data_IF_109125882076
#
_entry.id   IF_109125882076
#
_cell.length_a   1.000
_cell.length_b   1.000
_cell.length_c   1.000
_cell.angle_alpha   90.00
_cell.angle_beta   90.00
_cell.angle_gamma   90.00
#
_symmetry.space_group_name_H-M   'P 1'
#
loop_
_entity.id
_entity.type
_entity.pdbx_description
1 polymer ?
#
# COMPACT_ATOMS: atom_id res chain seq x y z
N UNK A 1 9.66 -12.11 15.73
CA UNK A 1 9.17 -11.75 14.58
C UNK A 1 9.78 -11.15 13.59
N UNK A 2 10.29 -11.29 12.42
CA UNK A 2 11.17 -10.63 11.66
C UNK A 2 10.67 -9.41 11.31
N UNK A 3 11.68 -8.29 11.03
CA UNK A 3 10.79 -7.32 11.16
C UNK A 3 11.33 -7.26 9.47
N UNK A 4 10.86 -7.30 8.82
CA UNK A 4 11.02 -7.14 7.14
C UNK A 4 10.95 -5.83 6.81
N UNK A 5 12.16 -5.64 6.16
CA UNK A 5 12.28 -4.41 5.61
C UNK A 5 11.53 -4.27 4.30
N UNK A 6 10.23 -3.60 4.15
CA UNK A 6 9.65 -3.78 2.81
C UNK A 6 10.03 -2.91 1.63
N UNK A 7 10.36 -3.72 0.55
CA UNK A 7 10.71 -3.15 -0.38
C UNK A 7 9.83 -2.34 -1.54
N UNK A 8 9.84 -1.76 -2.57
CA UNK A 8 8.84 -1.42 -4.08
C UNK A 8 9.00 -2.50 -4.34
N UNK A 9 7.36 -2.21 -4.63
CA UNK A 9 6.45 -3.47 -4.77
C UNK A 9 6.13 -4.45 -4.77
N UNK A 10 6.49 -4.55 -3.26
CA UNK A 10 5.87 -5.52 -2.09
C UNK A 10 4.39 -5.05 -1.67
N UNK A 11 3.58 -6.15 -1.68
CA UNK A 11 2.00 -6.07 -1.33
C UNK A 11 2.20 -6.48 0.17
N UNK A 12 1.52 -5.48 1.23
CA UNK A 12 1.16 -6.07 2.63
C UNK A 12 -0.34 -5.08 3.04
N UNK A 13 -0.98 -6.38 3.87
CA UNK A 13 -2.28 -6.58 4.86
C UNK A 13 -2.07 -5.33 5.68
N UNK A 14 -2.31 -3.61 5.27
CA UNK A 14 -2.74 -2.60 6.02
C UNK A 14 -3.85 -2.77 6.65
N UNK A 15 -3.66 -2.42 8.31
CA UNK A 15 -4.44 -1.71 8.72
C UNK A 15 -5.08 -0.16 8.65
N UNK A 16 -5.39 0.73 7.97
CA UNK A 16 -5.97 1.94 7.92
C UNK A 16 -6.81 2.76 9.04
N UNK A 17 -6.91 2.39 10.11
CA UNK A 17 -7.81 2.82 11.70
C UNK A 17 -6.93 3.76 11.73
N UNK A 18 -7.17 4.76 12.82
CA UNK A 18 -8.58 5.61 12.49
C UNK A 18 -8.01 6.33 11.05
N UNK A 19 -9.53 6.21 9.91
CA UNK A 19 -9.49 6.71 8.97
C UNK A 19 -10.31 8.25 8.96
N UNK A 20 -10.28 9.35 7.78
CA UNK A 20 -10.92 10.46 8.44
C UNK A 20 -11.73 10.75 6.92
N UNK A 21 -12.87 11.14 7.21
CA UNK A 21 -13.20 11.23 5.84
C UNK A 21 -13.67 10.36 4.69
N UNK A 22 -13.25 10.27 3.46
CA UNK A 22 -13.78 9.39 2.70
C UNK A 22 -12.89 7.95 2.79
N UNK A 23 -11.73 8.09 3.71
CA UNK A 23 -10.68 6.79 3.96
C UNK A 23 -11.43 6.14 4.41
N UNK A 24 -11.69 4.38 3.75
CA UNK A 24 -12.21 3.25 4.13
C UNK A 24 -11.57 2.69 5.51
N UNK A 25 -11.83 2.60 6.50
CA UNK A 25 -11.51 1.74 7.41
C UNK A 25 -11.34 0.33 7.15
N UNK A 26 -10.44 -0.28 6.62
CA UNK A 26 -10.56 -1.61 6.20
C UNK A 26 -9.13 -1.64 6.35
N UNK A 27 -8.88 -3.08 6.73
CA UNK A 27 -7.20 -3.76 6.72
C UNK A 27 -7.71 -4.42 5.25
N UNK A 28 -6.73 -3.47 4.03
CA UNK A 28 -6.39 -4.27 2.40
C UNK A 28 -5.03 -4.32 2.39
N UNK A 29 -4.99 -5.36 1.48
CA UNK A 29 -4.02 -4.77 0.83
C UNK A 29 -3.23 -3.62 -0.01
N UNK A 30 -2.44 -3.03 0.32
CA UNK A 30 -1.55 -2.22 -0.07
C UNK A 30 -0.04 -2.48 -1.08
N UNK A 31 0.15 -1.56 -2.26
CA UNK A 31 1.32 -2.46 -2.68
C UNK A 31 2.33 -0.84 -2.32
N UNK A 32 3.64 -0.95 -1.84
CA UNK A 32 4.73 0.01 -1.45
C UNK A 32 5.56 0.72 -2.84
N UNK A 33 5.30 2.01 -2.56
CA UNK A 33 5.50 2.88 -4.12
C UNK A 33 6.50 3.49 -3.45
N UNK A 34 7.29 4.34 -2.37
CA UNK A 34 8.14 4.46 -1.77
C UNK A 34 9.69 3.96 -2.33
N UNK A 35 11.03 4.40 -2.57
CA UNK A 35 12.24 3.79 -2.91
C UNK A 35 12.88 2.54 -2.17
N UNK A 36 13.70 1.98 -2.18
CA UNK A 36 14.22 0.89 -1.44
C UNK A 36 15.02 1.40 -0.11
N UNK A 37 15.59 2.69 -0.54
CA UNK A 37 16.52 3.26 0.45
C UNK A 37 16.25 3.84 1.25
N UNK A 38 14.77 4.97 0.57
CA UNK A 38 14.07 5.41 1.70
C UNK A 38 13.36 4.47 2.74
N UNK A 39 12.74 3.04 1.95
CA UNK A 39 12.65 2.31 3.22
C UNK A 39 12.88 1.60 4.07
N UNK A 40 14.38 2.00 3.81
CA UNK A 40 15.38 0.81 5.11
C UNK A 40 15.86 2.57 5.48
N UNK A 41 15.85 3.53 5.17
CA UNK A 41 16.12 4.25 6.31
C UNK A 41 15.38 4.96 7.20
N UNK A 42 14.15 5.22 6.42
CA UNK A 42 13.10 5.76 7.19
C UNK A 42 12.24 4.87 8.16
N UNK A 43 11.69 5.23 8.86
CA UNK A 43 10.62 4.17 9.96
C UNK A 43 9.14 4.40 9.14
N UNK A 44 9.09 4.69 7.72
CA UNK A 44 7.47 5.25 6.95
C UNK A 44 7.77 4.66 5.28
N UNK A 45 6.84 4.09 5.21
CA UNK A 45 6.61 4.02 3.62
C UNK A 45 5.58 4.63 3.08
N UNK A 46 5.73 4.84 1.57
CA UNK A 46 4.80 5.46 1.07
C UNK A 46 3.69 4.10 0.26
N UNK A 47 2.60 4.26 0.34
CA UNK A 47 2.00 2.68 0.39
C UNK A 47 0.68 3.23 -0.88
N UNK A 48 0.02 2.33 -2.02
CA UNK A 48 -1.03 2.82 -2.54
C UNK A 48 -1.82 1.74 -2.37
N UNK A 49 -3.10 1.83 -2.04
CA UNK A 49 -4.01 0.88 -1.22
C UNK A 49 -4.68 0.35 -2.57
N UNK A 50 -5.12 -1.09 -2.45
CA UNK A 50 -5.98 -1.63 -3.81
C UNK A 50 -6.94 -1.73 -3.22
N UNK A 51 -7.59 -2.40 -4.74
CA UNK A 51 -9.00 -2.50 -4.54
C UNK A 51 -9.55 -3.12 -6.09
N UNK A 52 -10.28 -4.04 -5.48
CA UNK A 52 -10.70 -5.41 -6.30
C UNK A 52 -12.17 -4.76 -7.16
N UNK A 53 -12.34 -3.93 -7.45
CA UNK A 53 -13.68 -3.36 -7.74
C UNK A 53 -13.05 -1.90 -8.97
N UNK A 54 -12.34 -2.33 -9.85
CA UNK A 54 -12.17 -1.96 -11.44
C UNK A 54 -12.31 -0.16 -11.96
N UNK A 55 -12.13 0.60 -11.65
CA UNK A 55 -13.01 1.90 -12.44
C UNK A 55 -12.29 2.63 -13.59
N UNK A 56 -12.72 3.08 -14.65
CA UNK A 56 -12.14 3.59 -15.67
C UNK A 56 -11.73 5.06 -15.07
N UNK A 57 -10.17 5.18 -14.50
CA UNK A 57 -9.68 6.33 -14.07
C UNK A 57 -8.32 6.61 -14.37
N UNK A 58 -7.81 7.86 -15.05
CA UNK A 58 -6.34 7.26 -15.68
C UNK A 58 -5.27 6.91 -14.43
N UNK A 59 -5.71 7.51 -13.21
CA UNK A 59 -4.62 7.33 -11.87
C UNK A 59 -4.95 5.76 -11.45
N UNK A 60 -6.11 5.00 -12.19
CA UNK A 60 -6.07 3.44 -11.17
C UNK A 60 -5.08 2.65 -12.28
N UNK A 61 -4.05 2.13 -12.04
CA UNK A 61 -3.31 1.10 -13.15
C UNK A 61 -4.24 -0.22 -12.56
N UNK A 62 -4.37 -0.71 -13.25
CA UNK A 62 -4.51 -2.49 -13.65
C UNK A 62 -3.48 -3.57 -12.98
N UNK A 63 -3.75 -3.89 -11.92
CA UNK A 63 -2.90 -4.52 -11.60
C UNK A 63 -3.14 -6.08 -11.40
N UNK A 64 -1.81 -7.05 -11.20
CA UNK A 64 -2.62 -8.31 -10.53
C UNK A 64 -0.84 -8.69 -9.75
N UNK A 65 -0.87 -9.47 -8.91
CA UNK A 65 -0.48 -9.28 -8.13
C UNK A 65 -0.81 -11.12 -7.21
N UNK A 66 0.10 -12.10 -6.69
CA UNK A 66 0.13 -13.28 -6.26
C UNK A 66 0.38 -13.48 -4.44
#
# INVERSE_FOLDING_TARGET
>A
MDVVTPRRFDVFLVKLDPARGAEMQKTRPCVVVSPNESNTMLRTVVIAPLTSKPRSYPGRVGVMFQ
#
